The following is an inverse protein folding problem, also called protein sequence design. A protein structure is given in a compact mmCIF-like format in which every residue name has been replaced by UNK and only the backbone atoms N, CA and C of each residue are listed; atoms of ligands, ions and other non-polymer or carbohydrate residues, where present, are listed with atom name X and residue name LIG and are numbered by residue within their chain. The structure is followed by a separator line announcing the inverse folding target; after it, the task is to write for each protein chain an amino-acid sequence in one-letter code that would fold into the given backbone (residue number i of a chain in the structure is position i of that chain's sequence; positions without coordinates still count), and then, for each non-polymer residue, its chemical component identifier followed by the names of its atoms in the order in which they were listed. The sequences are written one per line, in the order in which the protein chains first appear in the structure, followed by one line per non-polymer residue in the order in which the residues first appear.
data_IF_082987030943
#
_entry.id   IF_082987030943
#
_cell.length_a   1.000
_cell.length_b   1.000
_cell.length_c   1.000
_cell.angle_alpha   90.00
_cell.angle_beta   90.00
_cell.angle_gamma   90.00
#
_symmetry.space_group_name_H-M   'P 1'
#
loop_
_entity.id
_entity.type
_entity.pdbx_description
1 polymer ?
#
# COMPACT_ATOMS: atom_id res chain seq x y z
N UNK A 1 -2.27 -8.20 5.95
CA UNK A 1 -2.76 -8.42 6.95
C UNK A 1 -4.04 -7.43 7.72
N UNK A 2 -5.25 -7.72 8.26
CA UNK A 2 -5.90 -6.94 8.61
C UNK A 2 -5.35 -6.67 10.26
N UNK A 3 -5.81 -5.71 10.61
CA UNK A 3 -5.79 -4.98 12.63
C UNK A 3 -6.60 -6.09 12.64
N UNK A 4 -6.43 -7.26 14.02
CA UNK A 4 -6.96 -8.00 14.39
C UNK A 4 -8.30 -7.68 15.92
N UNK A 5 -7.21 -6.43 16.59
CA UNK A 5 -7.98 -6.15 17.35
C UNK A 5 -9.12 -5.48 17.34
N UNK A 6 -9.74 -5.56 18.39
CA UNK A 6 -10.80 -4.89 18.39
C UNK A 6 -11.81 -4.39 19.60
N UNK A 7 -12.82 -3.66 19.68
CA UNK A 7 -12.94 -2.80 20.88
C UNK A 7 -13.27 -3.56 22.51
N UNK A 8 -12.80 -3.46 23.24
CA UNK A 8 -13.24 -4.52 24.53
C UNK A 8 -14.59 -4.39 25.24
N UNK A 9 -15.68 -4.95 25.37
CA UNK A 9 -16.77 -4.33 26.00
C UNK A 9 -16.45 -4.60 27.50
N UNK A 10 -17.63 -3.85 28.25
CA UNK A 10 -17.39 -4.46 30.08
C UNK A 10 -17.88 -5.44 30.11
N UNK A 11 -18.82 -6.49 29.06
CA UNK A 11 -19.19 -7.66 29.52
C UNK A 11 -18.61 -8.46 29.05
N UNK A 12 -17.12 -8.20 28.32
CA UNK A 12 -16.07 -9.51 28.17
C UNK A 12 -15.45 -9.76 29.23
N UNK A 13 -15.58 -11.01 29.31
CA UNK A 13 -14.66 -11.74 30.06
C UNK A 13 -12.95 -11.46 29.94
N UNK A 14 -12.36 -12.06 31.17
CA UNK A 14 -10.55 -11.99 31.45
C UNK A 14 -10.23 -12.65 30.40
N UNK A 15 -10.19 -14.02 30.00
CA UNK A 15 -10.17 -15.03 28.41
C UNK A 15 -10.09 -13.61 27.25
N UNK A 16 -11.39 -12.68 26.86
CA UNK A 16 -11.15 -12.57 26.03
C UNK A 16 -10.53 -10.90 26.25
N UNK A 17 -10.40 -10.72 27.30
CA UNK A 17 -9.23 -9.02 27.27
C UNK A 17 -7.81 -9.68 27.04
N UNK A 18 -7.48 -11.19 27.42
CA UNK A 18 -6.13 -11.24 27.08
C UNK A 18 -6.31 -11.99 25.62
N UNK A 19 -7.13 -12.13 25.07
CA UNK A 19 -6.86 -12.66 23.33
C UNK A 19 -7.01 -11.24 22.58
N UNK A 20 -7.74 -10.53 23.67
CA UNK A 20 -8.03 -9.04 22.63
C UNK A 20 -6.13 -8.29 22.79
N UNK A 21 -5.71 -8.44 24.03
CA UNK A 21 -4.07 -7.70 24.45
C UNK A 21 -3.14 -8.16 23.03
N UNK A 22 -3.37 -9.91 23.48
CA UNK A 22 -2.55 -10.63 22.48
C UNK A 22 -2.28 -10.00 20.94
N UNK A 23 -3.78 -9.91 20.38
CA UNK A 23 -4.22 -9.52 19.08
C UNK A 23 -3.34 -8.15 18.82
N UNK A 24 -3.74 -7.08 19.36
CA UNK A 24 -3.20 -6.39 19.58
C UNK A 24 -1.63 -6.30 19.66
N UNK A 25 -0.97 -6.76 20.53
CA UNK A 25 0.28 -6.79 20.70
C UNK A 25 1.13 -7.90 19.04
N UNK A 26 0.63 -8.55 18.71
CA UNK A 26 0.63 -9.04 16.96
C UNK A 26 0.62 -8.11 16.20
N UNK A 27 -0.36 -7.23 16.19
CA UNK A 27 -0.61 -6.20 15.20
C UNK A 27 0.93 -5.22 15.06
N UNK A 28 1.03 -4.73 16.43
CA UNK A 28 2.30 -3.79 16.85
C UNK A 28 3.59 -4.45 16.49
N UNK A 29 3.50 -6.02 16.39
CA UNK A 29 4.61 -5.98 16.17
C UNK A 29 4.98 -6.09 14.32
N UNK A 30 3.78 -7.13 13.92
CA UNK A 30 3.82 -6.28 12.35
C UNK A 30 3.97 -5.10 11.94
N UNK A 31 3.40 -4.22 12.53
CA UNK A 31 4.21 -2.63 12.24
C UNK A 31 4.89 -2.69 12.46
N UNK A 32 5.95 -3.09 13.58
CA UNK A 32 7.08 -2.55 14.20
C UNK A 32 8.55 -3.39 12.92
N UNK A 33 8.29 -4.66 12.80
CA UNK A 33 8.78 -5.21 11.60
C UNK A 33 8.77 -5.03 10.58
N UNK A 34 7.49 -3.79 10.00
CA UNK A 34 7.92 -3.37 8.43
C UNK A 34 7.01 -4.90 7.57
N UNK A 35 6.32 -6.05 8.56
CA UNK A 35 5.68 -6.91 7.64
C UNK A 35 4.28 -6.68 7.56
N UNK A 36 3.90 -5.31 8.33
CA UNK A 36 2.12 -5.20 7.93
C UNK A 36 1.75 -5.19 6.76
N UNK A 37 0.77 -6.20 6.41
CA UNK A 37 0.03 -5.83 4.82
C UNK A 37 -1.38 -5.15 5.13
N UNK A 38 -1.73 -4.19 4.21
CA UNK A 38 -2.73 -3.74 3.37
C UNK A 38 -3.49 -4.46 2.32
N UNK A 39 -4.50 -4.35 2.43
CA UNK A 39 -5.47 -4.70 1.46
C UNK A 39 -5.79 -3.24 0.40
N UNK A 40 -5.26 -2.14 0.90
CA UNK A 40 -5.57 -0.60 0.36
C UNK A 40 -4.57 0.60 1.09
N UNK A 41 -4.59 1.60 0.84
CA UNK A 41 -3.72 2.59 1.44
C UNK A 41 -4.02 3.61 0.91
N UNK A 42 -4.71 4.64 1.50
CA UNK A 42 -5.04 5.87 1.08
C UNK A 42 -4.32 7.35 1.65
N UNK A 43 -3.49 7.92 1.09
CA UNK A 43 -2.42 8.85 1.75
C UNK A 43 -2.51 9.99 0.76
N UNK A 44 -2.31 11.29 1.92
CA UNK A 44 -2.21 12.64 0.81
C UNK A 44 -0.90 12.06 0.05
N UNK A 45 0.43 11.81 1.19
CA UNK A 45 1.52 11.87 0.52
C UNK A 45 2.29 10.53 0.67
N UNK A 46 2.65 9.85 0.01
CA UNK A 46 3.84 8.37 0.21
C UNK A 46 5.20 8.96 -0.10
N UNK A 47 6.04 8.46 0.29
CA UNK A 47 7.35 8.54 0.99
C UNK A 47 8.15 7.26 0.60
N UNK A 48 9.08 6.77 -0.16
CA UNK A 48 9.62 5.51 -0.36
C UNK A 48 10.57 5.25 -1.08
N UNK A 49 11.58 4.58 -0.56
CA UNK A 49 12.82 4.54 -1.17
C UNK A 49 12.52 3.87 -2.86
N UNK A 50 11.86 2.60 -2.81
CA UNK A 50 11.46 1.79 -4.15
C UNK A 50 9.88 1.20 -3.92
N UNK A 51 9.39 1.65 -5.07
CA UNK A 51 8.42 1.25 -4.87
C UNK A 51 8.22 -0.18 -6.61
N UNK A 52 7.69 -1.03 -5.84
CA UNK A 52 8.04 -2.07 -6.94
C UNK A 52 6.12 -2.46 -7.44
N UNK A 53 6.34 -2.33 -8.38
CA UNK A 53 4.89 -2.47 -8.81
C UNK A 53 4.80 -3.93 -9.59
N UNK A 54 3.58 -5.14 -8.90
CA UNK A 54 4.18 -6.06 -9.19
C UNK A 54 3.61 -6.70 -10.58
N UNK A 55 3.73 -8.05 -10.90
CA UNK A 55 3.04 -8.57 -11.82
C UNK A 55 1.55 -8.54 -12.52
N UNK A 56 1.32 -7.56 -13.90
CA UNK A 56 0.20 -7.06 -14.16
C UNK A 56 -0.06 -5.61 -13.55
N UNK A 57 0.79 -5.44 -12.58
CA UNK A 57 0.57 -3.62 -12.05
C UNK A 57 0.44 -2.81 -13.19
N UNK A 58 -0.02 -1.65 -12.34
CA UNK A 58 -0.17 -0.19 -13.41
C UNK A 58 -0.18 0.80 -12.14
N UNK A 59 -0.06 1.58 -12.55
CA UNK A 59 0.21 3.47 -12.45
C UNK A 59 -1.25 4.03 -12.60
N UNK A 60 -2.19 4.32 -12.22
CA UNK A 60 -3.54 4.84 -12.93
C UNK A 60 -3.24 6.94 -12.38
N UNK A 61 -3.50 7.30 -13.44
CA UNK A 61 -3.64 8.78 -12.87
C UNK A 61 -4.93 9.31 -13.55
N UNK A 62 -5.78 10.15 -12.56
CA UNK A 62 -7.07 10.36 -12.74
C UNK A 62 -6.89 11.93 -13.57
N UNK A 63 -6.17 12.71 -13.46
CA UNK A 63 -5.77 13.64 -14.07
C UNK A 63 -6.77 14.98 -13.11
N UNK A 64 -6.58 16.38 -13.56
CA UNK A 64 -7.24 17.38 -12.97
C UNK A 64 -9.13 17.03 -13.39
N UNK A 65 -9.07 16.67 -13.86
CA UNK A 65 -10.83 16.28 -13.52
C UNK A 65 -11.08 14.85 -13.03
N UNK A 66 -12.06 14.78 -11.62
CA UNK A 66 -12.77 13.36 -11.37
C UNK A 66 -13.85 12.45 -12.39
N UNK A 67 -13.30 12.26 -13.34
CA UNK A 67 -14.59 11.76 -14.25
C UNK A 67 -14.35 9.94 -14.94
N UNK A 68 -14.61 9.08 -15.77
CA UNK A 68 -14.35 8.00 -16.35
C UNK A 68 -13.03 8.04 -17.41
N UNK A 69 -12.05 9.37 -17.53
CA UNK A 69 -11.42 9.02 -18.06
C UNK A 69 -10.10 9.25 -17.38
N UNK A 70 -8.98 8.03 -17.46
CA UNK A 70 -7.86 7.94 -16.39
C UNK A 70 -6.40 7.68 -17.48
N UNK A 71 -5.16 7.95 -16.97
CA UNK A 71 -4.19 7.67 -17.58
C UNK A 71 -3.58 6.26 -17.01
N UNK A 72 -4.06 5.87 -17.94
CA UNK A 72 -2.74 4.19 -17.14
C UNK A 72 -1.71 4.50 -17.64
N UNK A 73 -0.86 4.36 -16.80
CA UNK A 73 0.88 4.08 -17.29
C UNK A 73 1.27 2.43 -16.76
N UNK A 74 2.03 1.55 -17.84
CA UNK A 74 2.12 0.21 -18.05
C UNK A 74 3.23 -0.01 -18.23
N UNK A 75 3.63 -1.42 -18.44
CA UNK A 75 4.43 -1.48 -19.24
C UNK A 75 4.63 -3.10 -20.05
N UNK A 76 5.15 -3.30 -21.31
CA UNK A 76 4.89 -4.67 -21.81
C UNK A 76 6.09 -5.69 -20.98
N UNK A 77 5.72 -6.81 -21.43
CA UNK A 77 6.37 -8.16 -20.73
C UNK A 77 7.42 -7.80 -21.25
N UNK A 78 8.57 -7.79 -20.08
CA UNK A 78 9.87 -7.07 -20.63
C UNK A 78 10.30 -8.64 -20.75
N UNK A 79 11.71 -8.53 -21.60
CA UNK A 79 12.66 -9.84 -21.59
C UNK A 79 13.92 -10.15 -21.52
N UNK A 80 13.90 -9.28 -20.23
CA UNK A 80 15.02 -9.14 -19.54
C UNK A 80 14.79 -7.87 -18.90
N UNK A 81 15.63 -7.68 -17.81
CA UNK A 81 16.11 -6.50 -16.96
C UNK A 81 16.40 -5.05 -17.73
N UNK A 82 15.10 -3.97 -17.46
CA UNK A 82 15.02 -2.73 -18.48
C UNK A 82 14.91 -1.57 -17.59
N UNK A 83 15.91 -0.61 -17.91
CA UNK A 83 16.02 0.34 -17.25
C UNK A 83 15.66 1.57 -18.53
N UNK A 84 14.39 2.80 -17.28
CA UNK A 84 14.00 3.50 -17.64
C UNK A 84 14.86 4.77 -17.34
N UNK A 85 15.78 5.79 -17.84
CA UNK A 85 16.23 6.84 -16.96
C UNK A 85 15.34 8.41 -17.81
N UNK A 86 14.94 8.72 -16.60
CA UNK A 86 14.10 10.37 -17.45
C UNK A 86 15.80 11.20 -17.29
N UNK A 87 15.27 12.17 -18.21
CA UNK A 87 16.61 12.79 -17.79
C UNK A 87 16.36 14.33 -16.89
N UNK A 88 17.81 14.83 -16.40
CA UNK A 88 17.83 16.00 -15.91
C UNK A 88 17.50 17.09 -16.42
N UNK A 89 16.14 17.17 -16.86
CA UNK A 89 15.14 18.17 -18.03
C UNK A 89 13.70 18.54 -17.36
N UNK A 90 13.94 19.79 -17.77
CA UNK A 90 12.26 19.50 -18.07
C UNK A 90 11.41 19.44 -19.63
N UNK A 91 10.53 19.17 -19.64
CA UNK A 91 10.07 18.56 -20.30
C UNK A 91 8.62 17.49 -21.08
N UNK A 92 8.37 17.09 -22.09
CA UNK A 92 6.82 16.42 -22.17
C UNK A 92 7.71 15.50 -22.64
N UNK A 93 7.12 13.92 -21.91
CA UNK A 93 7.59 12.86 -22.53
C UNK A 93 6.28 12.06 -23.53
N UNK A 94 6.99 12.16 -24.57
CA UNK A 94 5.89 12.14 -25.68
C UNK A 94 7.18 11.36 -26.93
#
# INVERSE_FOLDING_TARGET
MAISATQIATTNTLENFRQQFNNLQTDVNGLESGTLTFSSVSATTTSTSALNILEDGTIVFEGATDDGNETTLTVADPTADRTITLPDATGTVF
#
